data_IF_237077375025
#
_entry.id   IF_237077375025
#
_cell.length_a   1.000
_cell.length_b   1.000
_cell.length_c   1.000
_cell.angle_alpha   90.00
_cell.angle_beta   90.00
_cell.angle_gamma   90.00
#
_symmetry.space_group_name_H-M   'P 1'
#
loop_
_entity.id
_entity.type
_entity.pdbx_description
1 polymer ?
#
# COMPACT_ATOMS: atom_id res chain seq x y z
N UNK A 1 3.49 7.24 -0.94
CA UNK A 1 2.71 7.17 -0.04
C UNK A 1 1.92 6.48 0.13
N UNK A 2 1.70 5.46 -0.29
CA UNK A 2 0.54 3.90 -0.18
C UNK A 2 1.75 3.03 0.38
N UNK A 3 3.22 2.77 -0.16
CA UNK A 3 4.47 2.25 -0.19
C UNK A 3 4.92 2.42 1.30
N UNK A 4 4.63 3.45 2.03
CA UNK A 4 5.34 3.76 3.56
C UNK A 4 4.36 3.68 4.35
N UNK A 5 2.61 3.62 4.34
CA UNK A 5 1.61 3.76 4.97
C UNK A 5 1.79 1.71 4.87
N UNK A 6 1.47 1.24 3.97
CA UNK A 6 2.31 -0.39 4.32
C UNK A 6 2.97 -1.13 4.56
N UNK A 7 3.73 -0.32 4.31
CA UNK A 7 5.42 -0.92 5.25
C UNK A 7 4.97 -0.39 6.78
N UNK A 8 4.57 0.79 7.33
CA UNK A 8 4.62 1.16 8.66
C UNK A 8 3.94 -0.16 9.13
N UNK A 9 2.21 -0.52 8.44
CA UNK A 9 1.14 -1.09 9.05
C UNK A 9 1.87 -2.56 9.71
N UNK A 10 2.55 -3.13 8.21
CA UNK A 10 3.22 -4.37 8.57
C UNK A 10 3.95 -4.46 9.56
N UNK A 11 4.92 -3.34 9.60
CA UNK A 11 6.30 -3.11 10.50
C UNK A 11 5.69 -3.64 12.12
N UNK A 12 4.20 -2.78 12.59
CA UNK A 12 3.30 -2.91 13.45
C UNK A 12 2.70 -4.40 14.09
N UNK A 13 2.23 -4.59 12.96
CA UNK A 13 1.58 -6.26 12.86
C UNK A 13 2.36 -6.90 13.43
N UNK A 14 3.68 -7.40 12.93
CA UNK A 14 5.11 -8.29 12.84
C UNK A 14 5.85 -7.69 14.17
N UNK A 15 5.45 -6.55 15.25
CA UNK A 15 6.41 -6.08 16.21
C UNK A 15 7.54 -5.77 15.79
N UNK A 16 7.98 -5.25 14.87
CA UNK A 16 9.43 -5.17 13.88
C UNK A 16 10.12 -3.83 14.88
N UNK A 17 11.09 -3.86 15.33
CA UNK A 17 11.16 -2.59 15.86
C UNK A 17 12.27 -2.12 14.82
N UNK A 18 11.66 -0.53 14.87
CA UNK A 18 12.03 0.96 14.07
C UNK A 18 12.94 1.56 14.41
N UNK A 19 14.28 0.63 14.47
CA UNK A 19 15.58 1.44 14.73
C UNK A 19 16.41 2.41 13.63
N UNK A 20 16.36 2.04 12.54
CA UNK A 20 17.22 2.51 11.55
C UNK A 20 16.66 3.82 11.05
N UNK A 21 17.48 5.00 10.70
CA UNK A 21 17.04 6.27 10.39
C UNK A 21 16.99 6.31 9.11
N UNK A 22 15.73 6.88 8.38
CA UNK A 22 15.81 7.25 6.98
C UNK A 22 15.64 8.59 6.83
N UNK A 23 16.59 9.68 6.44
CA UNK A 23 16.38 10.90 6.48
C UNK A 23 16.49 11.30 7.78
N UNK A 24 15.86 12.63 7.98
CA UNK A 24 16.25 13.56 9.27
C UNK A 24 15.09 12.80 10.88
N UNK A 25 13.76 12.23 10.46
CA UNK A 25 13.05 12.36 11.61
C UNK A 25 12.41 11.03 11.45
N UNK A 26 12.48 10.26 10.44
CA UNK A 26 11.72 8.80 10.38
C UNK A 26 12.81 7.41 10.48
N UNK A 27 12.43 7.01 11.69
CA UNK A 27 12.89 5.43 11.68
C UNK A 27 11.81 4.26 10.55
N UNK A 28 12.51 3.22 10.61
CA UNK A 28 12.14 2.35 9.89
C UNK A 28 12.43 1.03 10.63
N UNK A 29 11.99 -0.44 10.58
CA UNK A 29 12.46 -1.35 10.54
C UNK A 29 13.52 -2.18 9.43
N UNK A 30 14.82 -2.79 9.80
CA UNK A 30 15.53 -3.25 9.25
C UNK A 30 16.42 -3.93 10.53
N UNK A 31 16.34 -5.72 9.58
CA UNK A 31 17.25 -5.98 10.11
C UNK A 31 18.20 -6.15 10.31
N UNK A 32 18.90 -6.40 11.86
CA UNK A 32 20.30 -6.36 12.52
C UNK A 32 20.87 -7.71 11.62
N UNK A 33 20.37 -9.07 11.91
CA UNK A 33 21.09 -10.07 11.45
C UNK A 33 20.81 -10.67 9.94
N UNK A 34 20.41 -9.68 9.31
CA UNK A 34 19.89 -10.10 7.43
C UNK A 34 20.14 -10.99 7.15
N UNK A 35 20.16 -11.96 7.31
CA UNK A 35 20.53 -13.14 6.25
C UNK A 35 20.12 -12.75 4.97
N UNK A 36 20.75 -11.94 4.41
CA UNK A 36 20.38 -11.49 2.60
C UNK A 36 19.69 -12.78 2.13
N UNK A 37 20.21 -14.05 2.39
CA UNK A 37 19.02 -14.92 2.17
C UNK A 37 17.62 -15.52 2.81
N UNK A 38 17.62 -14.50 3.55
CA UNK A 38 16.16 -15.46 4.49
C UNK A 38 15.76 -13.90 5.59
N UNK A 39 15.70 -12.89 4.75
CA UNK A 39 14.92 -11.69 5.35
C UNK A 39 13.35 -11.95 5.96
N UNK A 40 13.39 -10.87 7.42
CA UNK A 40 11.85 -11.25 7.76
C UNK A 40 10.91 -10.79 6.72
N UNK A 41 9.42 -10.81 6.89
CA UNK A 41 8.27 -10.53 5.73
C UNK A 41 8.50 -9.08 5.33
N UNK A 42 8.96 -8.08 6.33
CA UNK A 42 8.68 -6.70 5.99
C UNK A 42 9.91 -6.78 4.85
N UNK A 43 10.96 -6.71 5.37
CA UNK A 43 12.16 -6.61 4.49
C UNK A 43 11.97 -7.34 3.34
N UNK A 44 11.64 -8.60 3.72
CA UNK A 44 11.30 -9.47 1.80
C UNK A 44 10.24 -8.48 0.99
N UNK A 45 9.32 -7.63 1.49
CA UNK A 45 8.02 -7.23 1.01
C UNK A 45 8.57 -5.85 0.08
N UNK A 46 9.35 -4.93 1.26
CA UNK A 46 9.79 -3.66 0.96
C UNK A 46 11.11 -3.60 0.62
N UNK A 47 12.30 -4.42 0.95
CA UNK A 47 13.40 -4.85 0.40
C UNK A 47 14.43 -4.06 1.52
N UNK A 48 15.53 -4.36 1.48
CA UNK A 48 16.43 -3.58 2.67
C UNK A 48 17.01 -2.42 1.61
N UNK A 49 17.38 -1.16 2.56
CA UNK A 49 18.36 0.01 1.99
C UNK A 49 19.65 -1.07 2.11
N UNK A 50 20.26 -0.33 0.91
CA UNK A 50 22.05 -1.13 0.61
C UNK A 50 22.54 -0.84 1.46
N UNK A 51 23.14 -0.98 2.50
CA UNK A 51 24.05 -0.84 3.46
C UNK A 51 25.32 -1.56 3.01
N UNK A 52 26.05 -1.27 3.76
CA UNK A 52 27.59 -2.52 3.72
C UNK A 52 27.08 -3.36 3.91
N UNK A 53 26.22 -3.97 4.23
CA UNK A 53 26.24 -5.84 4.24
C UNK A 53 24.96 -6.08 3.53
N UNK A 54 24.69 -5.44 2.33
CA UNK A 54 24.55 -6.19 0.93
C UNK A 54 22.78 -6.00 1.28
N UNK A 55 22.36 -5.56 -0.49
CA UNK A 55 20.65 -5.15 -0.20
C UNK A 55 19.89 -6.44 -0.97
N UNK A 56 18.49 -6.71 -0.30
CA UNK A 56 18.12 -7.90 -0.68
C UNK A 56 17.02 -7.19 -2.04
N UNK A 57 16.69 -7.86 -3.22
CA UNK A 57 15.62 -7.14 -4.10
C UNK A 57 14.65 -7.01 -3.34
N UNK A 58 13.73 -5.90 -3.46
CA UNK A 58 12.15 -5.38 -3.54
C UNK A 58 11.59 -6.28 -4.00
N UNK A 59 10.55 -7.22 -3.39
CA UNK A 59 9.54 -7.95 -4.17
C UNK A 59 8.63 -6.87 -4.56
N UNK A 60 7.79 -5.67 -3.96
CA UNK A 60 6.93 -4.84 -4.26
C UNK A 60 7.66 -3.53 -4.93
N UNK A 61 6.33 -3.58 -6.01
CA UNK A 61 6.86 -1.97 -6.23
C UNK A 61 5.36 -1.22 -6.32
N UNK A 62 5.39 -0.49 -6.16
CA UNK A 62 3.93 0.22 -5.79
C UNK A 62 4.14 1.76 -7.41
N UNK A 63 3.32 1.82 -7.89
CA UNK A 63 3.29 3.25 -8.56
C UNK A 63 2.30 4.21 -8.29
N UNK A 64 2.82 5.36 -8.55
CA UNK A 64 2.45 6.35 -8.51
C UNK A 64 0.93 6.21 -8.86
N UNK A 65 -0.69 7.24 -8.48
CA UNK A 65 -2.06 6.82 -8.79
C UNK A 65 -2.10 7.99 -8.97
N UNK A 66 -2.79 8.50 -10.30
CA UNK A 66 -3.11 9.53 -10.76
C UNK A 66 -4.84 9.78 -10.55
N UNK A 67 -5.48 11.05 -10.04
CA UNK A 67 -6.64 10.92 -10.14
C UNK A 67 -7.53 10.63 -11.78
N UNK A 68 -8.48 10.01 -11.69
CA UNK A 68 -9.45 9.20 -12.61
C UNK A 68 -9.90 10.79 -13.61
N UNK A 69 -10.34 10.22 -14.52
CA UNK A 69 -10.55 11.60 -15.44
C UNK A 69 -12.04 12.14 -14.49
N UNK A 70 -12.39 10.91 -14.62
CA UNK A 70 -14.11 11.22 -14.02
C UNK A 70 -13.74 12.15 -12.78
N UNK A 71 -13.11 11.73 -12.10
CA UNK A 71 -13.13 12.31 -10.84
C UNK A 71 -12.33 14.22 -11.02
N UNK A 72 -11.86 14.02 -11.88
CA UNK A 72 -11.18 15.70 -12.33
C UNK A 72 -12.17 16.75 -13.16
N UNK A 73 -13.15 15.82 -14.36
CA UNK A 73 -14.28 16.56 -14.58
C UNK A 73 -15.44 17.03 -13.24
N UNK A 74 -15.87 15.92 -12.34
CA UNK A 74 -16.71 15.87 -11.29
C UNK A 74 -16.38 16.87 -10.02
N UNK A 75 -14.89 17.41 -9.94
CA UNK A 75 -13.91 18.07 -9.39
C UNK A 75 -14.44 19.53 -9.78
N UNK A 76 -13.86 19.73 -11.16
CA UNK A 76 -13.72 20.98 -11.73
C UNK A 76 -15.49 21.49 -12.02
N UNK A 77 -16.54 20.82 -12.10
CA UNK A 77 -17.69 21.16 -12.13
C UNK A 77 -18.37 21.42 -10.77
N UNK A 78 -18.07 20.56 -9.44
CA UNK A 78 -18.14 20.87 -8.48
C UNK A 78 -18.00 22.67 -7.46
N UNK A 79 -17.31 23.44 -8.07
CA UNK A 79 -16.88 24.37 -7.66
C UNK A 79 -16.46 24.91 -6.32
N UNK A 80 -15.20 23.33 -6.23
CA UNK A 80 -14.54 23.39 -4.75
C UNK A 80 -13.65 24.53 -4.63
N UNK A 81 -12.99 25.10 -2.71
CA UNK A 81 -12.41 26.07 -2.59
C UNK A 81 -11.18 26.18 -3.39
N UNK A 82 -10.46 25.53 -4.02
CA UNK A 82 -9.20 25.40 -4.72
C UNK A 82 -10.12 24.25 -6.20
N UNK A 83 -9.60 24.15 -7.08
CA UNK A 83 -9.52 23.34 -8.68
C UNK A 83 -9.72 21.89 -8.44
N UNK A 84 -9.09 21.26 -7.41
CA UNK A 84 -9.56 19.98 -7.18
C UNK A 84 -9.75 19.91 -5.62
N UNK A 85 -9.17 20.78 -4.52
CA UNK A 85 -9.52 20.12 -3.66
C UNK A 85 -10.51 21.25 -2.39
N UNK A 86 -10.68 20.98 -1.17
CA UNK A 86 -11.46 21.66 -0.71
C UNK A 86 -10.94 21.99 1.00
N UNK A 87 -10.73 23.33 1.45
CA UNK A 87 -10.23 23.81 2.33
C UNK A 87 -10.98 23.24 4.26
N UNK A 88 -10.45 22.03 4.84
CA UNK A 88 -11.31 21.47 5.74
C UNK A 88 -10.60 22.62 6.83
N UNK A 89 -11.21 23.56 7.65
CA UNK A 89 -10.90 24.12 9.00
C UNK A 89 -11.06 23.11 10.22
N UNK A 90 -9.86 22.70 11.04
CA UNK A 90 -9.95 22.24 12.08
C UNK A 90 -9.65 23.47 13.14
N UNK A 91 -10.36 22.84 14.13
CA UNK A 91 -10.00 23.81 15.32
C UNK A 91 -9.44 23.45 16.33
N UNK A 92 -8.26 23.55 17.37
CA UNK A 92 -7.87 23.65 18.09
C UNK A 92 -8.58 24.23 19.47
N UNK A 93 -9.26 23.43 20.56
CA UNK A 93 -10.06 24.41 21.82
C UNK A 93 -9.02 24.67 22.86
N UNK A 94 -8.53 25.38 23.26
CA UNK A 94 -7.72 25.49 24.68
C UNK A 94 -8.94 24.80 26.06
N UNK A 95 -8.67 23.92 26.36
CA UNK A 95 -9.46 23.41 27.17
C UNK A 95 -9.71 24.09 28.68
N UNK A 96 -8.79 24.91 28.90
CA UNK A 96 -9.53 25.95 30.50
C UNK A 96 -9.60 27.23 30.18
N UNK A 97 -9.33 27.79 29.16
CA UNK A 97 -9.32 29.15 28.14
C UNK A 97 -10.64 29.23 27.48
N UNK A 98 -11.02 28.00 26.82
CA UNK A 98 -11.84 27.86 25.66
C UNK A 98 -11.62 28.77 24.31
N UNK A 99 -10.29 29.50 24.23
CA UNK A 99 -9.76 30.01 23.27
C UNK A 99 -9.93 28.71 22.22
N UNK A 100 -9.76 29.35 20.62
CA UNK A 100 -10.06 28.70 19.53
C UNK A 100 -9.09 29.08 18.67
N UNK A 101 -8.06 28.36 18.41
CA UNK A 101 -7.26 28.34 17.47
C UNK A 101 -7.30 27.33 15.80
N UNK A 102 -8.43 28.30 14.77
CA UNK A 102 -8.26 27.58 13.76
C UNK A 102 -7.26 27.65 13.27
N UNK A 103 -7.20 26.30 12.49
CA UNK A 103 -6.03 26.03 11.39
C UNK A 103 -7.14 25.75 10.23
N UNK A 104 -6.45 25.85 8.45
CA UNK A 104 -7.08 25.91 7.45
C UNK A 104 -6.07 24.24 6.38
N UNK A 105 -6.83 23.39 6.59
CA UNK A 105 -5.80 22.21 5.76
C UNK A 105 -6.59 21.96 4.34
N UNK A 106 -5.61 21.84 3.36
CA UNK A 106 -5.87 21.27 1.96
C UNK A 106 -6.18 19.92 2.30
N UNK A 107 -7.17 19.48 1.70
CA UNK A 107 -7.70 18.46 1.53
C UNK A 107 -8.04 17.59 0.24
N UNK A 108 -8.34 16.98 -0.51
CA UNK A 108 -9.02 15.65 -1.47
C UNK A 108 -10.12 15.48 -0.87
N UNK A 109 -11.61 15.90 -1.66
CA UNK A 109 -12.64 15.95 -1.02
C UNK A 109 -12.91 14.13 -1.50
N UNK A 110 -14.11 14.07 -0.52
CA UNK A 110 -14.57 12.73 -0.12
C UNK A 110 -15.44 11.99 -2.03
N UNK A 111 -15.09 10.61 -1.61
CA UNK A 111 -15.05 10.29 -3.30
C UNK A 111 -14.59 10.84 -4.31
N UNK A 112 -13.20 11.23 -3.84
CA UNK A 112 -12.27 10.91 -4.73
C UNK A 112 -11.75 9.92 -5.45
N UNK A 113 -11.36 9.19 -6.78
CA UNK A 113 -11.47 8.26 -7.13
C UNK A 113 -10.08 8.46 -8.15
N UNK A 114 -8.88 7.22 -7.15
CA UNK A 114 -7.43 7.22 -8.11
C UNK A 114 -7.03 5.87 -8.76
N UNK A 115 -7.27 5.96 -10.25
CA UNK A 115 -6.51 4.86 -10.78
C UNK A 115 -5.88 5.45 -12.08
N UNK A 116 -5.12 3.72 -12.67
CA UNK A 116 -4.85 2.74 -12.21
C UNK A 116 -4.27 2.72 -11.26
N UNK A 117 -4.62 2.23 -9.85
CA UNK A 117 -3.66 1.81 -8.63
C UNK A 117 -2.48 0.33 -9.22
N UNK A 118 -1.65 0.86 -9.26
CA UNK A 118 -0.59 -0.73 -10.16
C UNK A 118 0.51 -0.71 -9.06
N UNK A 119 0.07 -2.30 -8.84
CA UNK A 119 1.30 -3.26 -7.83
C UNK A 119 2.11 -4.00 -8.47
N UNK A 120 3.09 -4.19 -8.22
CA UNK A 120 3.69 -5.17 -9.17
C UNK A 120 4.87 -6.42 -7.62
N UNK A 121 4.10 -7.07 -7.70
CA UNK A 121 4.73 -8.24 -6.79
C UNK A 121 5.69 -9.41 -7.68
N UNK A 122 7.33 -8.81 -7.63
CA UNK A 122 8.16 -9.84 -8.16
C UNK A 122 8.38 -10.99 -7.32
N UNK A 123 8.41 -12.19 -8.22
CA UNK A 123 8.63 -13.75 -7.57
C UNK A 123 10.07 -14.70 -8.08
N UNK A 124 10.99 -14.20 -6.93
CA UNK A 124 12.21 -14.69 -7.59
C UNK A 124 12.27 -16.33 -6.91
N UNK A 125 11.73 -16.65 -6.31
CA UNK A 125 11.69 -17.78 -5.52
C UNK A 125 10.28 -18.21 -5.06
N UNK A 126 10.22 -19.93 -4.86
CA UNK A 126 8.68 -20.18 -4.67
C UNK A 126 8.18 -19.41 -3.45
N UNK A 127 8.85 -19.33 -2.15
CA UNK A 127 8.74 -18.58 -0.74
C UNK A 127 8.39 -17.45 -0.99
N UNK A 128 8.45 -16.88 -2.10
CA UNK A 128 8.10 -15.01 -2.28
C UNK A 128 6.60 -15.23 -2.93
N UNK A 129 5.86 -16.41 -3.14
CA UNK A 129 4.08 -16.57 -3.11
C UNK A 129 3.84 -15.76 -1.86
N UNK A 130 4.09 -16.59 -1.30
CA UNK A 130 3.52 -16.04 0.47
C UNK A 130 3.64 -14.85 0.42
N UNK A 131 4.22 -14.14 -0.20
CA UNK A 131 4.19 -12.27 0.46
C UNK A 131 2.78 -11.78 -0.36
N UNK A 132 2.31 -12.35 -1.31
CA UNK A 132 1.28 -11.98 -1.39
C UNK A 132 0.29 -12.14 -0.59
N UNK A 133 0.47 -12.68 0.66
CA UNK A 133 -0.36 -12.50 2.08
C UNK A 133 -0.05 -11.89 2.34
N UNK A 134 0.90 -11.34 2.38
CA UNK A 134 1.83 -9.98 3.36
C UNK A 134 0.97 -8.78 2.74
N UNK A 135 1.06 -8.70 1.11
CA UNK A 135 0.63 -7.52 0.44
C UNK A 135 -0.77 -7.64 1.09
N UNK A 136 -1.67 -8.56 0.85
CA UNK A 136 -2.97 -8.71 1.24
C UNK A 136 -3.56 -8.25 2.41
N UNK A 137 -3.23 -8.70 3.55
CA UNK A 137 -3.33 -8.17 5.11
C UNK A 137 -2.57 -6.27 4.59
N UNK A 138 -1.35 -5.99 4.33
CA UNK A 138 -1.20 -4.54 4.18
C UNK A 138 -2.32 -3.54 3.46
N UNK A 139 -2.96 -4.47 2.26
CA UNK A 139 -3.95 -4.03 1.79
C UNK A 139 -5.34 -3.54 3.25
N UNK A 140 -5.13 -4.54 3.44
CA UNK A 140 -6.54 -4.91 4.38
C UNK A 140 -6.33 -3.54 5.47
N UNK A 141 -5.05 -3.63 6.27
CA UNK A 141 -4.46 -2.84 6.67
C UNK A 141 -4.28 -0.98 7.03
N UNK A 142 -4.24 -0.67 5.71
CA UNK A 142 -4.40 0.56 4.99
C UNK A 142 -6.25 0.77 4.93
N UNK A 143 -6.96 -0.17 4.66
CA UNK A 143 -8.15 0.20 4.36
C UNK A 143 -8.98 0.29 5.75
N UNK A 144 -8.57 -0.04 7.23
CA UNK A 144 -9.34 -0.02 8.49
C UNK A 144 -8.33 1.27 8.77
N UNK A 145 -7.46 1.81 8.14
CA UNK A 145 -6.61 2.49 8.84
C UNK A 145 -6.92 4.09 7.50
N UNK A 146 -5.80 4.95 7.50
CA UNK A 146 -5.74 6.21 6.96
C UNK A 146 -4.66 6.42 6.15
N UNK A 147 -4.55 6.79 4.83
CA UNK A 147 -3.70 7.20 4.08
C UNK A 147 -2.90 9.00 4.47
N UNK A 148 -1.98 9.25 4.66
CA UNK A 148 -1.65 10.77 4.61
C UNK A 148 -1.86 11.05 6.38
N UNK A 149 -2.23 12.43 6.28
CA UNK A 149 -2.06 13.38 7.97
C UNK A 149 -3.41 12.90 8.58
N UNK A 150 -3.89 13.24 10.02
CA UNK A 150 -5.54 13.77 10.66
C UNK A 150 -5.73 12.48 10.24
N UNK A 151 -5.21 11.74 10.42
CA UNK A 151 -6.68 10.09 10.41
C UNK A 151 -6.91 10.01 11.70
N UNK A 152 -6.67 10.22 12.65
CA UNK A 152 -7.62 10.21 14.37
C UNK A 152 -8.33 11.23 14.31
N UNK A 153 -8.85 12.45 12.88
CA UNK A 153 -9.80 13.49 12.74
C UNK A 153 -10.87 12.60 11.68
N UNK A 154 -10.26 11.51 11.28
CA UNK A 154 -11.48 11.04 10.32
C UNK A 154 -10.88 11.42 8.46
N UNK A 155 -9.57 11.50 8.54
CA UNK A 155 -9.15 12.09 7.49
C UNK A 155 -8.41 10.72 6.73
N UNK A 156 -8.78 10.67 5.51
CA UNK A 156 -7.86 9.97 4.91
C UNK A 156 -7.91 8.23 4.67
N UNK A 157 -9.56 7.98 5.00
CA UNK A 157 -9.83 6.88 4.71
C UNK A 157 -10.06 6.48 3.39
N UNK A 158 -9.66 4.94 3.22
CA UNK A 158 -9.60 4.77 1.35
C UNK A 158 -9.90 3.54 1.38
N UNK A 159 -10.79 2.76 0.24
CA UNK A 159 -11.10 1.81 0.32
C UNK A 159 -10.37 1.39 -1.36
N UNK A 160 -10.33 0.07 -1.95
CA UNK A 160 -9.62 -0.45 -3.01
C UNK A 160 -10.87 -1.00 -3.80
N UNK A 161 -11.06 -0.94 -4.91
CA UNK A 161 -11.83 -1.22 -5.62
C UNK A 161 -11.53 -1.51 -7.07
N UNK A 162 -12.51 -2.25 -7.90
CA UNK A 162 -12.24 -3.42 -9.21
C UNK A 162 -10.31 -3.43 -9.35
N UNK A 163 -10.37 -4.64 -8.41
CA UNK A 163 -8.82 -5.68 -8.24
C UNK A 163 -8.89 -6.64 -9.44
N UNK A 164 -7.87 -6.21 -10.32
CA UNK A 164 -7.19 -7.16 -11.14
C UNK A 164 -5.63 -7.56 -10.77
N UNK A 165 -6.01 -9.41 -10.85
CA UNK A 165 -4.88 -9.77 -11.02
C UNK A 165 -4.32 -10.88 -12.04
N UNK A 166 -3.26 -10.98 -11.89
CA UNK A 166 -2.69 -11.02 -13.28
C UNK A 166 -1.04 -11.64 -13.06
N UNK A 167 -0.36 -12.09 -13.93
CA UNK A 167 0.83 -12.86 -13.42
C UNK A 167 1.79 -13.06 -14.96
N UNK A 168 2.87 -12.97 -15.08
CA UNK A 168 3.59 -12.76 -15.84
C UNK A 168 4.95 -13.46 -15.96
N UNK A 169 5.09 -14.75 -16.40
CA UNK A 169 6.01 -16.07 -16.00
C UNK A 169 7.26 -15.62 -17.22
N UNK A 170 8.64 -15.74 -16.54
CA UNK A 170 9.47 -15.74 -17.28
C UNK A 170 9.68 -16.49 -18.91
N UNK A 171 9.15 -17.24 -18.58
CA UNK A 171 8.86 -18.23 -20.37
C UNK A 171 7.93 -17.69 -21.03
N UNK A 172 6.89 -16.84 -20.49
CA UNK A 172 6.12 -16.34 -21.50
C UNK A 172 5.51 -14.57 -20.93
N UNK A 173 6.56 -13.93 -21.03
CA UNK A 173 6.80 -12.57 -20.00
C UNK A 173 5.81 -11.88 -20.91
N UNK A 174 5.72 -11.90 -22.34
CA UNK A 174 5.02 -11.01 -23.28
C UNK A 174 3.62 -11.45 -23.02
N UNK A 175 3.03 -12.52 -22.46
CA UNK A 175 1.71 -12.58 -22.16
C UNK A 175 1.27 -12.36 -20.51
N UNK A 176 0.33 -11.92 -20.45
CA UNK A 176 -0.18 -11.37 -19.31
C UNK A 176 -1.25 -12.67 -19.45
N UNK A 177 -1.04 -13.60 -18.10
CA UNK A 177 -2.50 -14.51 -17.87
C UNK A 177 -3.03 -13.51 -16.67
N UNK A 178 -4.37 -13.37 -16.89
CA UNK A 178 -5.48 -12.88 -16.01
C UNK A 178 -5.63 -14.21 -14.69
N UNK A 179 -5.52 -14.01 -13.32
CA UNK A 179 -6.35 -15.22 -12.48
C UNK A 179 -7.40 -14.44 -12.10
N UNK A 180 -7.84 -13.30 -11.62
CA UNK A 180 -9.50 -13.01 -11.05
C UNK A 180 -9.62 -11.23 -10.94
N UNK A 181 -11.04 -10.98 -11.30
CA UNK A 181 -10.85 -9.49 -11.23
C UNK A 181 -11.97 -9.64 -10.30
N UNK A 182 -12.17 -8.89 -9.04
CA UNK A 182 -12.85 -8.63 -7.95
C UNK A 182 -13.66 -7.18 -7.30
N UNK A 183 -14.69 -7.15 -7.36
CA UNK A 183 -15.18 -5.42 -7.19
C UNK A 183 -14.51 -5.16 -5.61
N UNK A 184 -14.10 -5.43 -4.94
CA UNK A 184 -13.41 -5.07 -3.45
C UNK A 184 -12.74 -5.89 -3.12
N UNK A 185 -12.14 -5.44 -2.11
CA UNK A 185 -10.45 -6.07 -1.30
C UNK A 185 -11.24 -7.12 -0.77
N UNK A 186 -12.58 -6.89 0.05
CA UNK A 186 -13.38 -8.04 1.01
C UNK A 186 -13.59 -9.36 0.07
N UNK A 187 -14.07 -9.05 -1.90
CA UNK A 187 -14.35 -10.37 -2.44
C UNK A 187 -13.15 -11.08 -2.81
N UNK A 188 -11.91 -10.58 -3.01
CA UNK A 188 -10.59 -11.00 -3.00
C UNK A 188 -10.06 -11.09 -1.96
N UNK A 189 -10.38 -11.21 -0.53
CA UNK A 189 -10.07 -11.94 0.27
C UNK A 189 -10.84 -13.24 0.71
N UNK A 190 -12.28 -13.40 0.46
CA UNK A 190 -13.00 -14.57 0.46
C UNK A 190 -12.54 -15.25 -0.68
N UNK A 191 -12.19 -15.02 -1.68
CA UNK A 191 -11.62 -16.00 -2.99
C UNK A 191 -10.10 -16.07 -2.98
N UNK A 192 -9.19 -15.75 -1.49
CA UNK A 192 -7.72 -15.57 -1.76
C UNK A 192 -6.87 -16.86 -1.88
N UNK A 193 -7.50 -17.83 -1.09
CA UNK A 193 -6.83 -19.40 -1.12
C UNK A 193 -7.15 -19.77 -2.75
N UNK A 194 -8.23 -19.56 -3.26
CA UNK A 194 -7.88 -20.09 -5.11
C UNK A 194 -7.28 -19.10 -6.02
N UNK A 195 -6.91 -17.83 -5.92
CA UNK A 195 -6.04 -17.35 -6.18
C UNK A 195 -4.60 -17.37 -6.15
N UNK A 196 -4.28 -17.89 -4.74
CA UNK A 196 -2.89 -18.40 -4.68
C UNK A 196 -2.54 -20.00 -5.10
N UNK A 197 -3.58 -20.59 -5.29
CA UNK A 197 -3.70 -21.72 -5.02
C UNK A 197 -2.84 -22.35 -6.90
N UNK A 198 -4.18 -21.13 -7.97
CA UNK A 198 -4.08 -20.71 -8.76
C UNK A 198 -2.47 -20.10 -9.61
N UNK A 199 -1.93 -19.21 -8.67
CA UNK A 199 -1.14 -19.00 -8.82
C UNK A 199 0.20 -19.91 -8.79
N UNK A 200 0.59 -20.87 -7.50
CA UNK A 200 1.16 -21.86 -7.08
C UNK A 200 0.90 -22.86 -8.48
N UNK A 201 -0.10 -23.24 -9.29
CA UNK A 201 -0.13 -23.87 -9.97
C UNK A 201 0.35 -23.89 -11.19
N UNK A 202 0.27 -22.25 -11.48
CA UNK A 202 0.85 -21.76 -13.07
C UNK A 202 2.56 -21.61 -12.86
N UNK A 203 2.78 -21.06 -11.85
CA UNK A 203 4.27 -20.99 -11.22
C UNK A 203 5.27 -22.43 -10.97
N UNK A 204 4.81 -23.06 -10.29
CA UNK A 204 5.51 -24.65 -9.62
C UNK A 204 4.54 -25.49 -10.32
N UNK A 205 4.42 -25.99 -11.40
CA UNK A 205 4.38 -27.14 -12.22
C UNK A 205 4.43 -27.77 -11.49
N UNK A 206 4.01 -29.52 -11.03
CA UNK A 206 4.01 -30.25 -10.55
C UNK A 206 5.24 -31.06 -10.90
N UNK A 207 6.18 -31.03 -10.72
CA UNK A 207 7.45 -32.41 -11.08
C UNK A 207 8.88 -30.93 -11.69
N UNK A 208 9.42 -30.25 -10.77
CA UNK A 208 11.04 -29.87 -10.65
C UNK A 208 11.63 -29.77 -9.52
#
# INVERSE_FOLDING_TARGET
SLRGKMRSQLERKENSPQVQPVGSKVKIHVCKDGKQNDPCKVCRLFGLPASDQGGTPTLLLVRDIRMTPETIKRLSEAHTDQQFTEMKAEVAIDRVTSMASPRNLERVPAGAVFGPCELVLSIFQPRDIDSLKDLRDCLQLVEDDYLGGGGSRGNGKVRFQDLKISIRSSQTYSTENSIGTFQSLKEFEEKFDLVIKEIKNLLLPAGG
#
